data_IF_246131969221
#
_entry.id   IF_246131969221
#
_cell.length_a   1.000
_cell.length_b   1.000
_cell.length_c   1.000
_cell.angle_alpha   90.00
_cell.angle_beta   90.00
_cell.angle_gamma   90.00
#
_symmetry.space_group_name_H-M   'P 1'
#
loop_
_entity.id
_entity.type
_entity.pdbx_description
1 polymer ?
#
# COMPACT_ATOMS: atom_id res chain seq x y z
N UNK A 1 20.72 32.03 0.96
CA UNK A 1 20.31 30.26 0.27
C UNK A 1 18.23 31.27 -0.05
N UNK A 2 17.72 31.63 -1.27
CA UNK A 2 16.49 32.52 -1.37
C UNK A 2 15.90 30.88 -1.60
N UNK A 3 14.84 31.21 -0.90
CA UNK A 3 13.58 30.30 -0.69
C UNK A 3 12.65 30.64 -1.69
N UNK A 4 12.51 30.40 -2.81
CA UNK A 4 11.28 31.05 -4.21
C UNK A 4 10.53 30.37 -3.73
N UNK A 5 9.78 30.84 -2.99
CA UNK A 5 7.69 30.69 -3.09
C UNK A 5 7.22 30.73 -4.19
N UNK A 6 7.35 29.23 -4.93
CA UNK A 6 6.79 29.61 -5.97
C UNK A 6 5.49 29.48 -6.32
N UNK A 7 5.01 30.49 -7.12
CA UNK A 7 3.15 30.80 -7.52
C UNK A 7 2.31 29.37 -7.53
N UNK A 8 1.08 28.92 -6.57
CA UNK A 8 0.30 27.67 -6.82
C UNK A 8 0.13 28.03 -7.89
N UNK A 9 0.13 27.06 -8.91
CA UNK A 9 -0.11 26.38 -10.25
C UNK A 9 -1.68 27.25 -10.18
N UNK A 10 -2.12 27.87 -11.21
CA UNK A 10 -3.35 28.32 -11.99
C UNK A 10 -4.53 27.02 -11.99
N UNK A 11 -5.62 27.22 -11.58
CA UNK A 11 -6.18 25.94 -11.66
C UNK A 11 -7.20 26.07 -13.47
N UNK A 12 -7.17 24.65 -13.60
CA UNK A 12 -7.45 24.45 -15.12
C UNK A 12 -6.24 23.87 -16.25
N UNK A 13 -5.12 24.16 -16.03
CA UNK A 13 -4.44 24.00 -17.29
C UNK A 13 -3.78 22.67 -17.16
N UNK A 14 -3.64 22.11 -16.29
CA UNK A 14 -3.07 20.56 -15.72
C UNK A 14 -3.93 19.34 -16.07
N UNK A 15 -4.93 19.77 -16.64
CA UNK A 15 -5.67 18.16 -16.64
C UNK A 15 -6.77 18.17 -15.20
N UNK A 16 -6.97 18.84 -14.51
CA UNK A 16 -7.73 19.46 -12.95
C UNK A 16 -8.76 20.25 -13.35
N UNK A 17 -10.21 20.31 -12.75
CA UNK A 17 -11.12 21.22 -12.75
C UNK A 17 -11.30 22.12 -12.05
N UNK A 18 -12.13 22.74 -12.07
CA UNK A 18 -12.04 24.34 -11.32
C UNK A 18 -11.75 24.10 -10.29
N UNK A 19 -12.65 23.06 -9.48
CA UNK A 19 -12.03 22.39 -8.30
C UNK A 19 -11.25 22.01 -7.30
N UNK A 20 -9.57 21.50 -8.40
CA UNK A 20 -8.78 20.95 -7.99
C UNK A 20 -8.92 19.41 -8.17
N UNK A 21 -10.18 18.75 -8.73
CA UNK A 21 -10.09 17.86 -9.02
C UNK A 21 -9.44 16.96 -10.23
N UNK A 22 -8.74 15.97 -10.82
CA UNK A 22 -8.37 15.51 -11.64
C UNK A 22 -9.25 15.49 -12.89
N UNK A 23 -9.56 15.84 -13.76
CA UNK A 23 -10.32 15.22 -15.30
C UNK A 23 -10.08 13.81 -15.52
N UNK A 24 -11.10 13.88 -16.40
CA UNK A 24 -11.09 12.00 -16.95
C UNK A 24 -9.72 11.87 -18.40
N UNK A 25 -9.05 11.25 -18.48
CA UNK A 25 -7.86 11.01 -18.92
C UNK A 25 -6.42 11.62 -18.59
N UNK A 26 -6.81 12.24 -16.86
CA UNK A 26 -5.55 12.36 -16.15
C UNK A 26 -4.48 11.37 -16.01
N UNK A 27 -3.19 11.20 -16.55
CA UNK A 27 -2.74 10.05 -16.00
C UNK A 27 -2.22 9.62 -14.89
N UNK A 28 -2.14 11.03 -14.06
CA UNK A 28 -1.87 10.84 -12.63
C UNK A 28 -3.20 10.53 -11.78
N UNK A 29 -4.49 10.32 -12.54
CA UNK A 29 -5.54 9.71 -11.84
C UNK A 29 -5.45 8.59 -12.14
N UNK A 30 -5.22 7.55 -13.47
CA UNK A 30 -5.46 6.46 -13.68
C UNK A 30 -4.55 5.34 -12.43
N UNK A 31 -3.47 5.78 -12.05
CA UNK A 31 -2.58 4.81 -10.97
C UNK A 31 -1.83 4.03 -12.06
N UNK A 32 -1.04 2.77 -11.18
CA UNK A 32 0.25 2.40 -12.01
C UNK A 32 -0.37 1.60 -12.50
N UNK A 33 0.04 1.66 -14.40
CA UNK A 33 -0.62 0.39 -14.90
C UNK A 33 0.62 -1.08 -14.88
N UNK A 34 1.51 -0.96 -14.29
CA UNK A 34 2.61 -2.18 -14.64
C UNK A 34 1.66 -3.55 -14.32
N UNK A 35 2.65 -4.50 -15.24
CA UNK A 35 2.00 -6.07 -15.83
C UNK A 35 2.12 -6.30 -14.21
N UNK A 36 2.57 -6.21 -13.22
CA UNK A 36 2.16 -6.48 -12.06
C UNK A 36 1.34 -6.11 -11.18
N UNK A 37 0.96 -5.12 -11.18
CA UNK A 37 -0.23 -4.40 -10.41
C UNK A 37 -1.60 -5.01 -11.36
N UNK A 38 -1.87 -5.49 -12.39
CA UNK A 38 -2.91 -6.01 -13.41
C UNK A 38 -3.12 -7.18 -12.34
N UNK A 39 -1.75 -8.26 -12.33
CA UNK A 39 -2.18 -9.39 -12.03
C UNK A 39 -2.27 -9.83 -10.27
N UNK A 40 -1.47 -8.57 -9.90
CA UNK A 40 -2.41 -8.47 -8.29
C UNK A 40 -3.57 -8.18 -8.57
N UNK A 41 -4.41 -6.89 -9.02
CA UNK A 41 -5.73 -6.75 -9.33
C UNK A 41 -6.95 -8.37 -9.69
N UNK A 42 -6.03 -8.95 -11.20
CA UNK A 42 -6.95 -10.19 -11.19
C UNK A 42 -7.13 -11.06 -9.97
N UNK A 43 -6.11 -11.12 -9.42
CA UNK A 43 -6.00 -12.27 -8.11
C UNK A 43 -6.72 -11.98 -6.94
N UNK A 44 -7.19 -10.24 -6.97
CA UNK A 44 -8.12 -9.72 -5.71
C UNK A 44 -9.39 -10.13 -5.93
N UNK A 45 -9.60 -9.59 -7.41
CA UNK A 45 -10.86 -9.92 -7.69
C UNK A 45 -11.51 -11.32 -7.48
N UNK A 46 -10.72 -12.25 -7.93
CA UNK A 46 -10.93 -13.86 -7.83
C UNK A 46 -11.09 -14.25 -6.55
N UNK A 47 -10.05 -13.31 -5.79
CA UNK A 47 -10.48 -13.71 -4.81
C UNK A 47 -12.21 -13.22 -3.88
N UNK A 48 -12.15 -12.19 -4.41
CA UNK A 48 -13.43 -11.59 -3.67
C UNK A 48 -14.46 -12.43 -4.62
N UNK A 49 -14.64 -13.03 -5.24
CA UNK A 49 -15.33 -13.92 -5.94
C UNK A 49 -15.89 -15.19 -5.68
N UNK A 50 -14.54 -15.51 -5.19
CA UNK A 50 -14.60 -16.92 -4.20
C UNK A 50 -14.63 -17.03 -3.19
N UNK A 51 -14.84 -15.99 -2.34
CA UNK A 51 -15.22 -15.63 -0.72
C UNK A 51 -16.99 -15.32 -0.60
N UNK A 52 -17.76 -15.91 -0.26
CA UNK A 52 -19.22 -15.62 0.27
C UNK A 52 -19.37 -15.00 1.83
N UNK A 53 -20.11 -14.45 2.15
CA UNK A 53 -20.51 -13.66 3.33
C UNK A 53 -20.57 -15.13 4.18
N UNK A 54 -20.89 -16.26 4.08
CA UNK A 54 -20.86 -17.83 4.75
C UNK A 54 -19.73 -18.43 5.20
N UNK A 55 -18.82 -18.16 4.21
CA UNK A 55 -17.82 -18.40 4.26
C UNK A 55 -16.92 -17.52 5.45
N UNK A 56 -17.10 -16.14 5.17
CA UNK A 56 -16.13 -15.09 6.01
C UNK A 56 -17.06 -15.76 7.79
N UNK A 57 -18.35 -15.74 7.60
CA UNK A 57 -18.82 -16.12 9.20
C UNK A 57 -18.56 -17.20 9.43
N UNK A 58 -18.08 -18.60 8.81
CA UNK A 58 -17.78 -19.52 9.09
C UNK A 58 -16.14 -19.65 9.97
N UNK A 59 -15.42 -18.74 8.79
CA UNK A 59 -13.75 -18.46 9.55
C UNK A 59 -13.86 -17.07 10.46
N UNK A 60 -14.67 -16.47 11.09
CA UNK A 60 -15.00 -15.46 12.19
C UNK A 60 -15.47 -16.33 13.44
N UNK A 61 -16.25 -17.45 12.88
CA UNK A 61 -16.51 -18.53 14.16
C UNK A 61 -15.71 -19.50 14.79
N UNK A 62 -14.45 -19.77 13.90
CA UNK A 62 -13.56 -20.55 13.93
C UNK A 62 -12.27 -19.48 14.95
N UNK A 63 -11.95 -18.15 14.06
CA UNK A 63 -11.64 -17.94 15.12
C UNK A 63 -11.57 -17.65 16.57
N UNK A 64 -13.18 -17.27 16.53
CA UNK A 64 -13.82 -17.13 17.88
C UNK A 64 -13.21 -18.20 18.87
N UNK A 65 -13.32 -19.39 18.44
CA UNK A 65 -13.96 -20.95 18.84
C UNK A 65 -12.13 -20.84 19.55
N UNK A 66 -11.26 -20.65 18.72
CA UNK A 66 -9.82 -20.65 19.08
C UNK A 66 -9.60 -19.81 19.43
N UNK A 67 -10.01 -18.55 19.70
CA UNK A 67 -9.56 -17.73 20.78
C UNK A 67 -10.22 -17.94 22.37
N UNK A 68 -11.22 -18.62 22.32
CA UNK A 68 -11.90 -18.85 23.61
C UNK A 68 -11.38 -19.69 24.25
N UNK A 69 -10.38 -20.68 23.59
CA UNK A 69 -9.44 -21.79 23.94
C UNK A 69 -7.97 -21.36 24.18
N UNK A 70 -7.98 -19.75 24.36
CA UNK A 70 -6.48 -19.44 24.77
C UNK A 70 -5.41 -18.77 23.45
N UNK A 71 -6.19 -19.11 22.68
CA UNK A 71 -5.05 -19.22 20.96
C UNK A 71 -5.51 -17.72 21.22
N UNK A 72 -3.85 -16.91 21.84
CA UNK A 72 -3.90 -15.46 21.29
C UNK A 72 -3.03 -14.86 20.05
N UNK A 73 -2.89 -15.65 19.20
CA UNK A 73 -2.77 -14.78 17.78
C UNK A 73 -4.43 -14.90 17.34
N UNK A 74 -5.39 -16.17 17.31
CA UNK A 74 -6.53 -15.97 17.10
C UNK A 74 -7.34 -14.73 17.72
N UNK A 75 -7.22 -14.41 18.96
CA UNK A 75 -7.70 -13.30 19.52
C UNK A 75 -7.35 -11.80 19.23
N UNK A 76 -6.05 -11.97 19.00
CA UNK A 76 -5.34 -10.73 18.16
C UNK A 76 -6.08 -9.83 17.00
N UNK A 77 -5.83 -11.57 16.15
CA UNK A 77 -6.71 -10.98 13.97
C UNK A 77 -8.45 -10.24 14.48
N UNK A 78 -8.72 -10.53 15.67
CA UNK A 78 -10.38 -10.59 15.84
C UNK A 78 -10.00 -8.72 16.55
N UNK A 79 -9.26 -9.03 17.43
CA UNK A 79 -9.50 -7.02 18.30
C UNK A 79 -8.82 -6.34 17.03
N UNK A 80 -7.60 -6.64 16.27
CA UNK A 80 -6.73 -5.84 15.08
C UNK A 80 -8.08 -5.54 14.04
N UNK A 81 -9.08 -6.67 14.05
CA UNK A 81 -9.55 -6.07 12.55
C UNK A 81 -11.56 -5.28 13.71
N UNK A 82 -11.57 -5.28 14.98
CA UNK A 82 -12.78 -4.81 15.65
C UNK A 82 -12.73 -3.44 16.15
N UNK A 83 -11.45 -3.29 16.83
CA UNK A 83 -11.21 -2.15 17.30
C UNK A 83 -9.68 -1.25 16.50
N UNK A 84 -9.33 -1.87 15.39
CA UNK A 84 -8.31 -1.66 14.65
C UNK A 84 -7.08 -2.39 14.97
N UNK A 85 -5.92 -2.13 15.09
CA UNK A 85 -4.45 -2.41 15.37
C UNK A 85 -4.13 -1.26 16.19
N UNK A 86 -3.32 -1.68 17.24
CA UNK A 86 -2.91 -0.95 18.28
C UNK A 86 -1.53 -0.68 17.77
N UNK A 87 -1.35 1.17 17.95
CA UNK A 87 -0.37 2.07 17.15
C UNK A 87 1.23 1.67 17.48
N UNK A 88 1.78 1.04 16.70
CA UNK A 88 3.38 0.41 16.75
C UNK A 88 3.84 1.96 16.78
N UNK A 89 4.77 1.44 17.76
CA UNK A 89 6.26 2.45 17.89
C UNK A 89 7.29 1.63 16.88
N UNK A 90 7.69 2.64 16.22
CA UNK A 90 9.05 2.16 15.41
C UNK A 90 9.83 2.38 15.58
N UNK A 91 10.95 2.06 16.28
CA UNK A 91 12.55 2.63 16.45
C UNK A 91 13.25 2.31 14.61
N UNK A 92 13.22 3.64 14.57
CA UNK A 92 13.85 3.64 13.04
C UNK A 92 15.05 4.04 12.84
N UNK A 93 16.05 3.20 13.57
CA UNK A 93 17.13 2.90 13.07
C UNK A 93 17.90 3.72 11.84
N UNK A 94 18.70 4.85 12.00
CA UNK A 94 18.72 5.17 10.61
C UNK A 94 20.03 4.37 10.29
N UNK A 95 20.85 3.44 10.70
CA UNK A 95 22.30 3.11 10.38
C UNK A 95 21.42 2.01 8.86
N UNK A 96 20.70 1.36 9.37
CA UNK A 96 20.83 -0.06 8.78
C UNK A 96 19.56 0.34 7.18
N UNK A 97 18.94 1.36 7.58
CA UNK A 97 18.68 1.77 6.43
C UNK A 97 19.40 2.41 5.29
N UNK A 98 20.01 3.26 5.26
CA UNK A 98 20.70 4.05 4.76
C UNK A 98 22.40 3.14 4.21
N UNK A 99 22.60 2.44 4.73
CA UNK A 99 23.27 0.97 4.16
C UNK A 99 22.92 0.31 2.96
N UNK A 100 21.62 -0.04 3.00
CA UNK A 100 20.52 -0.71 2.17
C UNK A 100 20.32 0.31 1.03
N UNK A 101 19.66 1.04 1.31
CA UNK A 101 19.84 2.05 0.37
C UNK A 101 20.62 2.27 -0.07
N UNK A 102 22.05 2.67 0.24
CA UNK A 102 23.10 3.43 -0.41
C UNK A 102 23.89 2.24 -1.49
N UNK A 103 23.71 0.91 -0.99
CA UNK A 103 24.15 -0.43 -1.49
C UNK A 103 23.02 -0.76 -2.74
N UNK A 104 22.17 -0.17 -2.59
CA UNK A 104 21.14 -0.17 -3.92
C UNK A 104 21.43 0.27 -4.85
N UNK A 105 22.09 1.69 -4.43
CA UNK A 105 22.39 3.17 -5.02
C UNK A 105 23.43 2.90 -5.86
N UNK A 106 24.36 2.28 -5.19
CA UNK A 106 25.34 2.11 -5.72
C UNK A 106 25.95 0.88 -6.56
N UNK A 107 25.08 -0.49 -6.30
CA UNK A 107 24.84 -1.51 -6.80
C UNK A 107 24.20 -1.35 -8.29
N UNK A 108 23.73 -0.34 -8.92
CA UNK A 108 23.21 -0.53 -10.14
C UNK A 108 23.96 0.68 -11.17
N UNK A 109 25.21 1.10 -10.93
CA UNK A 109 25.89 1.55 -11.87
C UNK A 109 26.98 0.66 -12.22
N UNK A 110 27.05 -0.73 -12.73
CA UNK A 110 28.19 -1.59 -12.90
C UNK A 110 27.63 -2.75 -13.57
N UNK A 111 26.79 -2.44 -15.01
CA UNK A 111 26.86 -3.42 -15.68
C UNK A 111 25.92 -3.58 -17.07
N UNK A 112 26.60 -1.84 -17.99
CA UNK A 112 26.49 -1.41 -19.74
C UNK A 112 27.15 -1.53 -20.38
N UNK A 113 28.32 -2.86 -20.12
CA UNK A 113 29.53 -3.01 -21.61
C UNK A 113 30.03 -4.39 -21.33
N UNK A 114 29.19 -5.15 -22.09
CA UNK A 114 29.15 -6.16 -23.24
C UNK A 114 28.09 -6.77 -23.47
N UNK A 115 27.99 -6.70 -24.59
CA UNK A 115 27.52 -6.69 -25.79
C UNK A 115 26.77 -6.12 -27.03
#
# INVERSE_FOLDING_TARGET
MSKTKSKPRTVGADGRTKEGKFVKGNQCSVGNKSKTNEKSKALKQALIEAIDEKDIRAICRGLARKAKKGDVAAAKEIFDRLWGRAKQEVEIGAEDNLKSFIGWLVGRNGDDSQN
#
